data_IF_271506362107
#
_entry.id   IF_271506362107
#
_cell.length_a   1.000
_cell.length_b   1.000
_cell.length_c   1.000
_cell.angle_alpha   90.00
_cell.angle_beta   90.00
_cell.angle_gamma   90.00
#
_symmetry.space_group_name_H-M   'P 1'
#
loop_
_entity.id
_entity.type
_entity.pdbx_description
1 polymer ?
#
# COMPACT_ATOMS: atom_id res chain seq x y z
N UNK A 1 15.16 -7.13 4.42
CA UNK A 1 15.35 -6.52 5.50
C UNK A 1 13.77 -6.73 6.61
N UNK A 2 14.03 -6.09 7.33
CA UNK A 2 12.73 -6.13 8.22
C UNK A 2 12.10 -5.15 8.48
N UNK A 3 10.40 -5.25 8.30
CA UNK A 3 9.84 -3.52 8.93
C UNK A 3 8.74 -3.86 9.33
N UNK A 4 8.66 -2.86 10.60
CA UNK A 4 7.54 -3.16 11.66
C UNK A 4 6.34 -2.61 11.32
N UNK A 5 5.16 -2.94 10.59
CA UNK A 5 4.07 -2.52 10.64
C UNK A 5 3.16 -1.79 11.92
N UNK A 6 2.42 -1.18 11.67
CA UNK A 6 1.56 0.32 12.66
C UNK A 6 0.54 -1.71 14.04
N UNK A 7 0.67 -2.58 13.31
CA UNK A 7 -0.05 -3.90 13.95
C UNK A 7 0.82 -4.47 14.65
N UNK A 8 2.21 -3.88 14.84
CA UNK A 8 3.50 -4.35 15.42
C UNK A 8 3.89 -5.87 14.73
N UNK A 9 3.38 -6.00 13.35
CA UNK A 9 4.26 -7.59 12.70
C UNK A 9 4.89 -7.31 12.00
N UNK A 10 6.04 -7.77 11.49
CA UNK A 10 7.16 -7.99 11.04
C UNK A 10 6.95 -8.14 9.47
N UNK A 11 6.93 -7.48 8.32
CA UNK A 11 7.30 -7.95 7.13
C UNK A 11 8.76 -8.07 6.48
N UNK A 12 8.81 -8.78 6.28
CA UNK A 12 10.14 -9.24 5.36
C UNK A 12 10.29 -9.21 4.07
N UNK A 13 11.26 -7.74 3.78
CA UNK A 13 11.58 -7.77 2.27
C UNK A 13 12.58 -8.08 1.36
N UNK A 14 12.86 -9.29 0.70
CA UNK A 14 14.27 -9.26 0.51
C UNK A 14 14.50 -8.35 -0.55
N UNK A 15 14.32 -7.50 -0.89
CA UNK A 15 14.98 -6.46 -1.94
C UNK A 15 14.01 -5.19 -2.05
N UNK A 16 14.38 -3.81 -2.51
CA UNK A 16 13.82 -2.63 -2.36
C UNK A 16 12.28 -3.42 -3.21
N UNK A 17 11.08 -2.70 -3.02
CA UNK A 17 9.73 -3.26 -3.75
C UNK A 17 9.61 -2.45 -5.20
N UNK A 18 9.64 -3.16 -6.04
CA UNK A 18 9.53 -3.03 -7.33
C UNK A 18 8.22 -3.06 -8.29
N UNK A 19 6.73 -3.65 -7.86
CA UNK A 19 5.63 -3.75 -7.92
C UNK A 19 4.86 -3.66 -6.72
N UNK A 20 4.33 -2.31 -6.49
CA UNK A 20 4.13 -1.74 -5.26
C UNK A 20 1.99 -1.20 -5.50
N UNK A 21 1.19 -2.20 -4.64
CA UNK A 21 0.36 -1.79 -4.84
C UNK A 21 -0.35 -0.84 -2.90
N UNK A 22 -1.26 0.26 -3.75
CA UNK A 22 -1.42 0.98 -2.37
C UNK A 22 -2.85 1.25 -2.59
N UNK A 23 -3.74 0.53 -1.41
CA UNK A 23 -5.36 0.11 -1.06
C UNK A 23 -5.55 1.62 -0.76
N UNK A 24 -4.99 2.97 -0.49
CA UNK A 24 -5.52 4.24 0.19
C UNK A 24 -5.27 5.29 -0.48
N UNK A 25 -5.99 6.26 -1.06
CA UNK A 25 -5.52 7.35 -2.34
C UNK A 25 -4.84 8.60 -1.15
N UNK A 26 -4.39 8.74 0.28
CA UNK A 26 -3.38 9.28 0.66
C UNK A 26 -1.77 8.89 0.71
N UNK A 27 -2.18 7.43 0.76
CA UNK A 27 -0.69 6.60 0.91
C UNK A 27 -0.58 6.28 -0.83
N UNK A 28 -1.28 6.25 -1.65
CA UNK A 28 -1.06 6.49 -3.21
C UNK A 28 0.26 8.11 -3.46
N UNK A 29 -0.19 9.15 -3.20
CA UNK A 29 -0.30 10.60 -3.15
C UNK A 29 1.33 10.39 -2.37
N UNK A 30 1.07 9.93 -1.25
CA UNK A 30 2.29 10.09 -0.59
C UNK A 30 3.57 9.20 -1.21
N UNK A 31 3.41 7.97 -1.85
CA UNK A 31 3.97 7.55 -2.43
C UNK A 31 4.90 7.97 -4.14
N UNK A 32 3.92 8.83 -4.75
CA UNK A 32 4.71 9.24 -5.75
C UNK A 32 5.37 10.65 -4.98
N UNK A 33 5.19 11.36 -4.12
CA UNK A 33 5.95 12.34 -3.59
C UNK A 33 7.47 11.50 -3.21
N UNK A 34 7.23 10.51 -2.65
CA UNK A 34 8.49 10.34 -2.11
C UNK A 34 9.12 9.43 -2.97
N UNK A 35 9.06 9.65 -4.30
CA UNK A 35 9.68 9.19 -5.87
C UNK A 35 9.26 7.67 -6.36
N UNK A 36 8.52 6.69 -5.77
CA UNK A 36 8.39 5.41 -5.43
C UNK A 36 6.90 5.28 -7.17
N UNK A 37 6.81 6.66 -6.94
CA UNK A 37 4.96 6.24 -8.09
C UNK A 37 5.16 5.03 -9.71
N UNK A 38 6.78 5.35 -10.36
CA UNK A 38 7.05 4.67 -10.95
C UNK A 38 6.67 2.63 -10.95
N UNK A 39 6.87 2.43 -9.70
CA UNK A 39 6.61 1.37 -9.08
C UNK A 39 5.22 1.14 -8.31
N UNK A 40 4.48 1.92 -8.36
CA UNK A 40 3.11 1.67 -8.18
C UNK A 40 2.46 0.87 -9.30
N UNK A 41 2.04 -0.51 -9.09
CA UNK A 41 1.02 -1.18 -10.62
C UNK A 41 -0.10 -0.76 -10.05
N UNK A 42 -0.79 -0.87 -8.93
CA UNK A 42 -2.05 -1.26 -8.74
C UNK A 42 -2.52 -0.29 -7.67
N UNK A 43 -3.91 0.46 -7.62
CA UNK A 43 -4.59 1.68 -6.86
C UNK A 43 -5.76 1.65 -6.99
N UNK A 44 -6.51 1.89 -5.79
CA UNK A 44 -7.62 1.80 -5.95
C UNK A 44 -8.68 2.88 -7.04
N UNK A 45 -9.74 3.02 -7.14
CA UNK A 45 -10.64 3.04 -8.16
C UNK A 45 -10.88 4.74 -7.72
N UNK A 46 -10.23 4.96 -6.36
CA UNK A 46 -10.54 6.44 -5.18
C UNK A 46 -9.25 6.86 -5.66
N UNK A 47 -8.01 6.35 -5.72
CA UNK A 47 -7.04 6.90 -6.10
C UNK A 47 -7.09 7.82 -7.68
N UNK A 48 -7.13 9.11 -7.28
CA UNK A 48 -7.24 10.52 -8.57
C UNK A 48 -6.04 11.34 -8.46
N UNK A 49 -5.27 11.38 -7.37
CA UNK A 49 -3.95 12.03 -7.47
C UNK A 49 -2.53 11.50 -7.36
N UNK A 50 -1.31 11.68 -8.20
CA UNK A 50 -1.57 12.72 -9.11
C UNK A 50 -2.33 12.71 -10.77
N UNK A 51 -3.31 13.25 -10.97
CA UNK A 51 -4.21 13.32 -12.39
C UNK A 51 -3.32 11.77 -13.05
N UNK A 52 -2.56 12.75 -14.02
CA UNK A 52 -2.03 11.79 -15.34
C UNK A 52 -1.43 10.69 -14.92
N UNK A 53 -0.75 10.71 -13.76
CA UNK A 53 0.32 9.37 -13.16
C UNK A 53 -0.71 8.35 -13.04
N UNK A 54 -1.74 8.61 -12.16
CA UNK A 54 -2.42 7.69 -11.80
C UNK A 54 -3.60 6.78 -12.82
N UNK A 55 -4.07 7.72 -13.66
CA UNK A 55 -4.66 7.26 -14.62
C UNK A 55 -4.22 5.93 -15.22
N UNK A 56 -3.12 5.91 -15.76
CA UNK A 56 -2.31 4.80 -16.05
C UNK A 56 -2.48 4.06 -15.31
N UNK A 57 -2.47 3.55 -14.20
CA UNK A 57 -2.34 2.57 -13.20
C UNK A 57 -3.66 1.93 -13.09
N UNK A 58 -3.69 0.64 -13.14
CA UNK A 58 -4.42 -0.47 -12.47
C UNK A 58 -5.34 -0.38 -11.89
N UNK A 59 -6.75 -0.12 -11.95
CA UNK A 59 -7.35 -0.43 -10.76
C UNK A 59 -8.02 -1.41 -10.00
N UNK A 60 -7.92 -1.72 -8.73
CA UNK A 60 -7.76 -2.51 -8.05
C UNK A 60 -9.24 -2.86 -7.66
N UNK A 61 -9.98 -1.94 -7.76
CA UNK A 61 -11.14 -1.71 -6.59
C UNK A 61 -11.68 -0.78 -5.77
N UNK A 62 -12.35 -0.98 -4.73
CA UNK A 62 -12.18 0.27 -3.87
C UNK A 62 -11.83 -0.34 -2.53
N UNK A 63 -11.27 0.83 -1.68
CA UNK A 63 -11.08 0.60 0.06
C UNK A 63 -11.55 -0.42 0.43
N UNK A 64 -13.16 -0.74 0.19
CA UNK A 64 -13.88 -1.49 1.20
C UNK A 64 -14.27 -2.79 0.79
N UNK A 65 -14.22 -2.80 -0.89
CA UNK A 65 -14.33 -3.70 -1.69
C UNK A 65 -12.92 -4.01 -2.77
N UNK A 66 -12.01 -4.30 -2.75
CA UNK A 66 -10.19 -4.37 -3.69
C UNK A 66 -11.06 -5.83 -4.03
N UNK A 67 -10.94 -5.53 -5.38
CA UNK A 67 -10.72 -6.72 -5.90
C UNK A 67 -9.43 -8.02 -5.97
N UNK A 68 -9.91 -8.74 -4.77
CA UNK A 68 -8.72 -9.57 -4.72
C UNK A 68 -7.83 -10.41 -5.48
N UNK A 69 -8.42 -11.10 -6.55
CA UNK A 69 -8.08 -11.39 -7.92
C UNK A 69 -7.44 -10.82 -8.79
N UNK A 70 -7.65 -9.41 -8.56
CA UNK A 70 -6.58 -8.63 -9.35
C UNK A 70 -5.43 -7.89 -8.85
N UNK A 71 -5.51 -8.31 -7.59
CA UNK A 71 -4.48 -7.77 -6.50
C UNK A 71 -3.69 -8.75 -7.05
N UNK A 72 -4.09 -10.07 -6.84
CA UNK A 72 -3.08 -11.02 -6.68
C UNK A 72 -2.38 -11.21 -8.58
N UNK A 73 -3.32 -11.02 -9.14
CA UNK A 73 -2.80 -11.21 -11.08
C UNK A 73 -1.19 -10.32 -10.87
N UNK A 74 -1.46 -9.24 -10.37
CA UNK A 74 -0.70 -8.23 -10.73
C UNK A 74 0.84 -8.28 -9.61
N UNK A 75 0.83 -9.49 -8.98
CA UNK A 75 1.98 -9.63 -8.59
C UNK A 75 3.04 -8.74 -7.60
N UNK A 76 1.97 -8.48 -6.62
CA UNK A 76 2.75 -7.19 -6.13
C UNK A 76 3.71 -7.53 -5.04
N UNK A 77 5.18 -7.12 -4.72
CA UNK A 77 5.84 -7.22 -3.82
C UNK A 77 5.80 -6.74 -2.57
N UNK A 78 4.71 -5.30 -2.36
CA UNK A 78 4.31 -5.03 -1.76
C UNK A 78 2.71 -4.40 -1.67
N UNK A 79 2.16 -4.79 -0.59
CA UNK A 79 0.66 -4.36 -0.81
C UNK A 79 0.26 -3.03 0.90
N UNK A 80 0.25 -2.10 0.60
CA UNK A 80 0.34 -0.46 1.69
C UNK A 80 -1.20 -0.71 1.85
N UNK A 81 -2.17 -0.50 3.08
CA UNK A 81 -2.87 -0.59 3.48
C UNK A 81 -3.04 0.64 4.70
N UNK A 82 -4.17 0.72 5.05
CA UNK A 82 -4.59 1.46 6.25
C UNK A 82 -5.93 0.91 7.33
N UNK A 83 -5.21 0.93 8.63
CA UNK A 83 -6.23 -0.05 9.52
C UNK A 83 -7.89 0.56 9.62
N UNK A 84 -8.36 2.20 8.85
CA UNK A 84 -9.32 2.34 9.01
C UNK A 84 -9.92 2.54 7.82
N UNK A 85 -9.43 2.82 7.11
CA UNK A 85 -9.60 2.67 5.42
C UNK A 85 -10.19 1.56 4.59
N UNK A 86 -9.21 0.43 5.28
CA UNK A 86 -9.22 -0.79 4.89
C UNK A 86 -10.48 -1.42 5.84
N UNK A 87 -10.85 -3.17 4.98
CA UNK A 87 -11.48 -3.64 5.80
C UNK A 87 -10.19 -4.62 6.48
N UNK A 88 -10.48 -5.53 7.68
CA UNK A 88 -9.41 -6.06 8.09
C UNK A 88 -9.67 -7.64 7.57
N UNK A 89 -10.54 -8.23 7.20
CA UNK A 89 -11.04 -9.37 6.75
C UNK A 89 -10.48 -9.50 5.23
N UNK A 90 -10.26 -8.14 4.62
CA UNK A 90 -9.13 -8.13 3.57
C UNK A 90 -7.67 -8.13 3.40
N UNK A 91 -7.38 -8.04 4.85
CA UNK A 91 -6.08 -8.14 5.40
C UNK A 91 -5.38 -9.49 5.21
N UNK A 92 -6.15 -10.65 6.28
CA UNK A 92 -6.41 -11.79 6.22
C UNK A 92 -6.49 -12.51 5.14
N UNK A 93 -7.40 -12.17 3.79
CA UNK A 93 -7.10 -12.29 2.92
C UNK A 93 -5.89 -12.87 1.65
N UNK A 94 -5.23 -11.23 2.01
CA UNK A 94 -4.68 -10.88 1.05
C UNK A 94 -3.27 -11.83 2.05
N UNK A 95 -3.26 -11.81 2.99
CA UNK A 95 -2.38 -12.69 3.79
C UNK A 95 -2.22 -14.06 3.59
N UNK A 96 -3.50 -14.74 3.66
CA UNK A 96 -4.01 -16.16 3.39
C UNK A 96 -2.87 -16.56 1.84
N UNK A 97 -3.40 -15.38 0.83
CA UNK A 97 -2.93 -15.26 -0.11
C UNK A 97 -0.89 -15.91 -0.55
N UNK A 98 -0.94 -15.25 0.52
CA UNK A 98 0.99 -15.12 0.58
C UNK A 98 1.61 -14.00 0.13
N UNK A 99 0.41 -13.02 -0.12
CA UNK A 99 0.86 -11.94 -0.53
C UNK A 99 1.55 -10.62 0.89
N UNK A 100 2.57 -10.22 0.66
CA UNK A 100 3.33 -9.19 1.51
C UNK A 100 2.60 -7.98 1.58
N UNK A 101 1.94 -7.61 2.82
CA UNK A 101 1.14 -6.67 3.37
C UNK A 101 1.93 -5.84 4.57
N UNK A 102 1.54 -4.34 4.35
CA UNK A 102 1.59 -3.80 5.38
C UNK A 102 0.92 -2.62 5.74
N UNK A 103 0.52 -2.51 6.90
CA UNK A 103 -0.55 -1.85 7.28
C UNK A 103 0.09 -0.49 8.35
N UNK A 104 -0.54 0.46 7.52
CA UNK A 104 -0.80 1.69 8.48
C UNK A 104 -2.05 2.03 9.53
N UNK A 105 -1.10 3.06 10.86
CA UNK A 105 -2.67 3.18 11.43
C UNK A 105 -2.12 4.17 11.95
N UNK A 106 -1.64 5.39 11.26
CA UNK A 106 -1.46 6.76 12.22
C UNK A 106 -3.20 7.00 12.83
N UNK A 107 -2.99 7.51 14.36
CA UNK A 107 -4.09 8.38 14.79
C UNK A 107 -4.26 9.84 14.67
N UNK A 108 -2.53 10.42 15.00
CA UNK A 108 -2.71 12.11 14.98
C UNK A 108 -1.72 12.40 14.32
N UNK A 109 -1.39 13.53 14.01
CA UNK A 109 -0.28 14.12 12.99
C UNK A 109 0.89 13.67 12.98
N UNK A 110 1.59 13.88 14.36
CA UNK A 110 2.67 13.41 14.52
C UNK A 110 2.42 11.81 14.14
N UNK A 111 1.68 10.70 14.36
CA UNK A 111 1.77 9.62 13.97
C UNK A 111 1.78 9.32 12.18
N UNK A 112 1.39 10.64 11.65
CA UNK A 112 0.67 10.50 10.17
C UNK A 112 2.35 10.82 10.01
N UNK A 113 3.19 11.87 10.13
CA UNK A 113 4.31 12.25 9.64
C UNK A 113 6.09 11.52 10.29
N UNK A 114 5.42 10.24 11.14
CA UNK A 114 5.97 9.21 11.38
C UNK A 114 5.61 7.92 10.44
N UNK A 115 4.68 8.14 9.92
CA UNK A 115 4.26 7.14 9.09
C UNK A 115 5.22 7.45 7.94
N UNK A 116 5.12 8.66 7.28
CA UNK A 116 5.67 9.16 5.70
C UNK A 116 6.56 8.69 6.26
N UNK A 117 7.64 8.85 7.59
CA UNK A 117 9.23 8.88 7.43
C UNK A 117 9.73 7.40 7.12
N UNK A 118 8.41 6.58 7.78
CA UNK A 118 8.81 5.05 7.67
C UNK A 118 8.84 4.42 6.12
N UNK A 119 7.87 4.95 5.35
CA UNK A 119 7.20 4.49 3.84
C UNK A 119 8.44 4.84 3.61
N UNK A 120 9.21 6.22 3.33
CA UNK A 120 10.28 6.28 2.45
C UNK A 120 11.32 4.81 2.47
N UNK A 121 12.35 4.53 3.67
CA UNK A 121 12.86 3.13 3.71
C UNK A 121 12.18 1.95 3.38
N UNK A 122 10.72 1.89 3.76
CA UNK A 122 9.91 1.14 3.34
C UNK A 122 9.80 0.58 1.48
N UNK A 123 9.88 1.54 1.12
CA UNK A 123 9.73 1.42 -0.28
C UNK A 123 11.20 1.88 -1.40
N UNK A 124 12.37 2.31 -0.43
CA UNK A 124 13.64 2.32 -0.96
C UNK A 124 13.61 4.15 -0.90
#
# INVERSE_FOLDING_TARGET
MEFLDDRERWLALPRVPRRIISLVPSITETLFALGAGRRVVGVTTYCTHPIDSVAAITKVGGTKDPDLEAIEKLEPDLIIVNDEENRHEDFSALEERGLPLYVTAPRTVREGIRMVAQLGPLVG
#
